data_IF_552809498118
#
_entry.id   IF_552809498118
#
_cell.length_a   1.000
_cell.length_b   1.000
_cell.length_c   1.000
_cell.angle_alpha   90.00
_cell.angle_beta   90.00
_cell.angle_gamma   90.00
#
_symmetry.space_group_name_H-M   'P 1'
#
loop_
_entity.id
_entity.type
_entity.pdbx_description
1 polymer ?
#
# COMPACT_ATOMS: atom_id res chain seq x y z
N UNK A 1 0.04 16.95 10.01
CA UNK A 1 -0.42 16.18 8.65
C UNK A 1 -1.57 15.31 9.38
N UNK A 2 -1.01 14.02 10.59
CA UNK A 2 -1.85 13.34 11.26
C UNK A 2 -3.31 13.35 11.20
N UNK A 3 -2.98 14.39 12.98
CA UNK A 3 -4.15 15.07 13.11
C UNK A 3 -5.42 15.58 11.95
N UNK A 4 -4.57 16.62 11.05
CA UNK A 4 -5.57 17.53 10.28
C UNK A 4 -6.34 16.00 9.47
N UNK A 5 -5.87 15.07 8.46
CA UNK A 5 -6.34 13.77 8.27
C UNK A 5 -7.37 12.91 9.03
N UNK A 6 -6.96 13.07 10.36
CA UNK A 6 -8.24 12.36 11.64
C UNK A 6 -8.92 13.17 11.54
N UNK A 7 -9.24 14.37 11.90
CA UNK A 7 -10.08 15.36 11.58
C UNK A 7 -11.33 15.25 10.65
N UNK A 8 -10.28 15.69 9.48
CA UNK A 8 -11.11 15.28 7.97
C UNK A 8 -11.90 14.36 8.65
N UNK A 9 -11.65 12.71 8.47
CA UNK A 9 -12.41 11.15 8.78
C UNK A 9 -13.39 11.50 9.52
N UNK A 10 -13.38 12.87 10.45
CA UNK A 10 -14.90 12.89 11.46
C UNK A 10 -16.56 13.03 10.29
N UNK A 11 -16.28 13.46 9.52
CA UNK A 11 -16.92 13.76 8.52
C UNK A 11 -17.56 12.19 7.68
N UNK A 12 -17.13 11.01 7.98
CA UNK A 12 -17.41 9.75 7.70
C UNK A 12 -17.03 9.35 6.64
N UNK A 13 -17.70 7.99 6.02
CA UNK A 13 -17.16 7.34 4.91
C UNK A 13 -17.13 7.95 3.47
N UNK A 14 -18.97 9.01 3.44
CA UNK A 14 -18.71 9.96 2.62
C UNK A 14 -18.05 11.15 2.29
N UNK A 15 -17.76 11.94 2.98
CA UNK A 15 -16.88 12.95 3.30
C UNK A 15 -15.38 12.44 2.77
N UNK A 16 -14.58 11.43 3.46
CA UNK A 16 -13.46 10.63 3.50
C UNK A 16 -13.17 10.30 1.75
N UNK A 17 -14.45 9.16 1.37
CA UNK A 17 -14.15 9.09 0.21
C UNK A 17 -14.16 10.13 -1.19
N UNK A 18 -15.13 11.51 -1.00
CA UNK A 18 -14.59 12.60 -1.71
C UNK A 18 -13.62 13.26 -1.61
N UNK A 19 -13.26 13.25 -0.77
CA UNK A 19 -11.87 14.19 0.00
C UNK A 19 -10.89 13.17 -0.55
N UNK A 20 -10.79 11.94 -0.72
CA UNK A 20 -9.65 10.94 -0.91
C UNK A 20 -9.54 10.73 -2.30
N UNK A 21 -11.31 11.16 -3.40
CA UNK A 21 -11.42 11.22 -4.76
C UNK A 21 -10.84 12.06 -5.19
N UNK A 22 -10.79 13.65 -4.63
CA UNK A 22 -10.00 14.50 -4.88
C UNK A 22 -8.19 14.69 -4.79
N UNK A 23 -7.72 14.40 -3.71
CA UNK A 23 -6.00 13.81 -3.62
C UNK A 23 -5.88 12.93 -4.67
N UNK A 24 -6.40 12.01 -4.92
CA UNK A 24 -5.85 10.96 -5.81
C UNK A 24 -5.25 11.37 -7.29
N UNK A 25 -6.20 12.16 -7.89
CA UNK A 25 -6.03 13.33 -8.85
C UNK A 25 -4.74 13.64 -9.15
N UNK A 26 -3.68 14.21 -7.54
CA UNK A 26 -2.53 14.82 -7.46
C UNK A 26 -1.35 13.71 -7.97
N UNK A 27 -1.56 12.44 -7.65
CA UNK A 27 -0.60 11.19 -8.14
C UNK A 27 -1.04 10.90 -9.49
N UNK A 28 -2.68 10.86 -9.96
CA UNK A 28 -2.88 10.15 -11.32
C UNK A 28 -2.40 11.46 -12.34
N UNK A 29 -2.61 12.81 -12.11
CA UNK A 29 -2.10 13.35 -13.28
C UNK A 29 -0.41 13.79 -13.20
N UNK A 30 0.02 13.39 -12.27
CA UNK A 30 1.50 13.38 -13.21
C UNK A 30 2.05 11.90 -13.22
N UNK A 31 1.76 11.07 -12.97
CA UNK A 31 1.70 9.80 -13.05
C UNK A 31 1.26 8.88 -14.48
N UNK A 32 0.02 9.14 -14.75
CA UNK A 32 -0.14 9.23 -16.16
C UNK A 32 0.24 10.04 -17.38
N UNK A 33 0.41 11.63 -16.64
CA UNK A 33 1.22 12.41 -17.74
C UNK A 33 2.71 12.14 -17.90
N UNK A 34 3.60 11.57 -16.86
CA UNK A 34 4.80 10.97 -17.36
C UNK A 34 4.54 9.62 -18.16
N UNK A 35 3.68 8.48 -18.25
CA UNK A 35 3.57 7.45 -18.45
C UNK A 35 3.62 7.51 -20.23
N UNK A 36 2.85 8.99 -20.72
CA UNK A 36 1.87 9.66 -21.76
C UNK A 36 3.28 10.05 -22.33
N UNK A 37 3.94 11.24 -21.77
CA UNK A 37 4.74 12.17 -22.20
C UNK A 37 6.30 12.17 -21.81
N UNK A 38 6.75 11.39 -21.27
CA UNK A 38 7.84 11.15 -20.74
C UNK A 38 9.27 10.24 -21.71
N UNK A 39 7.95 9.52 -22.90
CA UNK A 39 8.69 9.19 -24.09
C UNK A 39 9.81 10.03 -24.82
N UNK A 40 9.31 11.31 -24.94
CA UNK A 40 9.81 12.45 -25.63
C UNK A 40 11.26 12.70 -25.19
N UNK A 41 11.41 12.57 -23.59
CA UNK A 41 12.65 12.65 -22.92
C UNK A 41 13.55 11.61 -22.38
N UNK A 42 12.84 10.40 -23.37
CA UNK A 42 13.58 9.17 -23.18
C UNK A 42 14.29 8.88 -23.47
N UNK A 43 16.21 8.52 -23.15
CA UNK A 43 17.16 8.54 -23.77
C UNK A 43 17.85 6.50 -23.79
N UNK A 44 17.62 6.15 -24.85
CA UNK A 44 17.79 4.46 -24.69
C UNK A 44 19.25 4.30 -24.12
N UNK A 45 20.20 4.93 -24.59
CA UNK A 45 21.51 5.36 -24.07
C UNK A 45 21.73 5.31 -22.29
N UNK A 46 21.00 6.43 -21.96
CA UNK A 46 21.02 6.24 -20.58
C UNK A 46 20.14 4.83 -19.31
N UNK A 47 19.03 4.69 -20.01
CA UNK A 47 18.72 3.71 -19.54
C UNK A 47 19.39 2.35 -20.00
N UNK A 48 20.02 2.25 -20.95
CA UNK A 48 20.75 0.57 -21.22
C UNK A 48 21.91 0.69 -19.69
N UNK A 49 22.42 1.90 -19.57
CA UNK A 49 23.79 2.56 -18.85
C UNK A 49 23.40 2.29 -17.20
N UNK A 50 21.90 2.68 -17.18
CA UNK A 50 21.24 2.32 -16.02
C UNK A 50 20.59 0.96 -15.71
N UNK A 51 20.48 0.41 -16.40
CA UNK A 51 19.80 -0.99 -16.15
C UNK A 51 20.46 -1.92 -14.54
N UNK A 52 21.77 -2.32 -14.85
CA UNK A 52 22.53 -2.71 -13.86
C UNK A 52 23.69 -2.34 -13.92
N UNK A 53 23.95 -1.06 -13.26
CA UNK A 53 24.98 -0.42 -12.71
C UNK A 53 26.62 -1.03 -12.25
N UNK A 54 25.73 -1.99 -11.08
CA UNK A 54 26.17 -2.75 -10.29
C UNK A 54 26.34 -4.41 -10.90
N UNK A 55 25.90 -4.93 -11.67
CA UNK A 55 26.13 -6.29 -12.20
C UNK A 55 25.77 -7.15 -11.64
N UNK A 56 24.71 -7.14 -10.55
CA UNK A 56 24.23 -7.71 -9.56
C UNK A 56 23.24 -9.08 -10.25
N UNK A 57 23.75 -10.51 -9.75
CA UNK A 57 22.90 -11.37 -10.76
C UNK A 57 21.63 -11.59 -10.15
N UNK A 58 20.82 -11.77 -11.19
CA UNK A 58 19.39 -11.50 -11.15
C UNK A 58 18.87 -11.47 -9.72
N UNK A 59 18.32 -12.84 -9.31
CA UNK A 59 18.25 -13.67 -8.23
C UNK A 59 18.50 -12.75 -7.07
N UNK A 60 19.39 -12.16 -6.97
CA UNK A 60 20.44 -11.26 -5.28
C UNK A 60 19.27 -10.09 -5.56
N UNK A 61 18.97 -9.37 -7.42
CA UNK A 61 18.80 -8.06 -7.51
C UNK A 61 17.05 -8.17 -7.09
N UNK A 62 16.61 -9.61 -7.39
CA UNK A 62 15.14 -9.47 -7.12
C UNK A 62 15.07 -9.94 -5.32
N UNK A 63 15.87 -10.33 -4.80
CA UNK A 63 15.88 -10.74 -3.39
C UNK A 63 15.85 -9.42 -2.54
N UNK A 64 16.71 -8.47 -3.12
CA UNK A 64 16.52 -7.37 -2.67
C UNK A 64 15.59 -6.25 -2.79
N UNK A 65 14.67 -6.13 -4.21
CA UNK A 65 14.32 -5.60 -4.60
C UNK A 65 12.71 -5.49 -3.90
N UNK A 66 12.72 -6.79 -3.62
CA UNK A 66 11.49 -7.35 -3.46
C UNK A 66 10.55 -7.17 -2.24
N UNK A 67 11.12 -6.43 -1.29
CA UNK A 67 10.36 -5.92 0.14
C UNK A 67 9.85 -4.74 -0.47
N UNK A 68 10.15 -3.98 -1.47
CA UNK A 68 10.01 -2.74 -1.62
C UNK A 68 8.75 -2.56 -2.64
N UNK A 69 8.63 -3.53 -3.47
CA UNK A 69 7.52 -4.10 -4.48
C UNK A 69 6.69 -4.37 -3.67
N UNK A 70 6.84 -5.23 -2.54
CA UNK A 70 5.45 -5.69 -1.90
C UNK A 70 4.94 -4.45 -1.00
N UNK A 71 5.30 -3.77 -0.17
CA UNK A 71 5.22 -2.56 0.39
C UNK A 71 4.54 -1.75 -0.79
N UNK A 72 4.55 -1.79 -2.40
CA UNK A 72 4.10 -0.88 -3.13
C UNK A 72 2.57 -1.20 -3.09
N UNK A 73 2.76 -2.52 -3.35
CA UNK A 73 1.20 -3.09 -3.48
C UNK A 73 0.42 -3.66 -2.02
N UNK A 74 0.71 -2.97 -0.82
CA UNK A 74 0.29 -3.37 0.26
C UNK A 74 -0.77 -2.07 0.24
N UNK A 75 -2.14 -2.86 0.73
CA UNK A 75 -3.17 -1.82 0.65
C UNK A 75 -4.44 -2.27 -0.50
N UNK A 76 -3.78 -3.12 -1.16
CA UNK A 76 -5.09 -4.21 -2.11
C UNK A 76 -6.28 -4.33 -1.04
N UNK A 77 -5.83 -5.32 0.14
CA UNK A 77 -6.97 -5.51 1.21
C UNK A 77 -7.77 -4.29 1.70
N UNK A 78 -7.42 -3.23 1.70
CA UNK A 78 -8.08 -2.18 2.23
C UNK A 78 -9.53 -1.54 1.38
N UNK A 79 -9.64 -2.45 -0.06
CA UNK A 79 -11.14 -2.23 -0.39
C UNK A 79 -12.24 -2.81 0.19
N UNK A 80 -11.49 -4.23 0.71
CA UNK A 80 -12.26 -5.99 1.43
C UNK A 80 -12.11 -5.02 3.17
N UNK A 81 -11.47 -4.31 4.03
CA UNK A 81 -11.71 -3.85 5.14
C UNK A 81 -12.81 -2.78 4.93
N UNK A 82 -13.06 -2.13 4.12
CA UNK A 82 -14.04 -1.29 3.87
C UNK A 82 -15.26 -1.42 3.67
N UNK A 83 -15.92 -2.98 3.08
CA UNK A 83 -17.01 -3.36 2.84
C UNK A 83 -17.88 -3.38 3.37
N UNK A 84 -18.03 -3.21 4.19
CA UNK A 84 -19.15 -2.83 5.44
C UNK A 84 -19.89 -1.41 4.63
N UNK A 85 -19.00 -0.71 4.56
CA UNK A 85 -19.40 0.93 3.77
C UNK A 85 -19.45 1.11 2.76
N UNK A 86 -18.99 -0.11 2.15
CA UNK A 86 -19.07 0.20 0.53
C UNK A 86 -20.67 -0.34 0.16
N UNK A 87 -21.30 0.60 -1.35
CA UNK A 87 -22.23 -0.01 -1.69
C UNK A 87 -21.81 -0.90 -2.81
N UNK A 88 -22.94 -1.94 -2.31
CA UNK A 88 -22.63 -3.12 -3.66
C UNK A 88 -21.31 -3.79 -3.59
N UNK A 89 -21.16 -4.42 -2.03
CA UNK A 89 -19.76 -4.99 -2.13
C UNK A 89 -19.08 -6.14 -2.63
N UNK A 90 -19.92 -7.22 -3.13
CA UNK A 90 -20.32 -8.41 -3.64
C UNK A 90 -19.45 -8.11 -5.51
N UNK A 91 -20.27 -6.98 -6.16
CA UNK A 91 -19.83 -6.36 -7.13
C UNK A 91 -18.34 -5.52 -6.71
N UNK A 92 -18.40 -4.69 -6.25
CA UNK A 92 -17.87 -3.13 -6.25
C UNK A 92 -16.35 -3.86 -5.88
N UNK A 93 -16.01 -4.33 -4.80
CA UNK A 93 -14.88 -4.85 -3.95
C UNK A 93 -13.76 -5.22 -5.04
N UNK A 94 -14.48 -7.10 -5.65
CA UNK A 94 -13.45 -7.82 -6.58
C UNK A 94 -12.83 -6.32 -7.60
N UNK A 95 -13.78 -5.96 -7.91
CA UNK A 95 -13.44 -4.49 -9.69
C UNK A 95 -12.09 -3.75 -9.03
N UNK A 96 -12.77 -3.06 -7.60
CA UNK A 96 -11.66 -2.56 -6.85
C UNK A 96 -10.18 -2.78 -6.90
N UNK A 97 -10.43 -4.45 -6.13
CA UNK A 97 -9.30 -4.73 -5.85
C UNK A 97 -8.41 -5.37 -6.75
N UNK A 98 -9.33 -6.15 -7.81
CA UNK A 98 -8.44 -6.77 -9.32
C UNK A 98 -7.96 -5.69 -10.11
N UNK A 99 -8.84 -4.47 -10.67
CA UNK A 99 -8.63 -3.28 -11.46
C UNK A 99 -7.49 -2.56 -10.76
N UNK A 100 -7.88 -1.61 -9.55
CA UNK A 100 -7.24 -1.16 -8.88
C UNK A 100 -5.36 -1.53 -8.86
N UNK A 101 -5.57 -2.92 -8.18
CA UNK A 101 -4.03 -4.03 -8.48
C UNK A 101 -3.54 -3.93 -9.87
N UNK A 102 -4.15 -4.05 -10.73
CA UNK A 102 -3.96 -4.37 -12.04
C UNK A 102 -3.49 -3.28 -12.95
N UNK A 103 -4.11 -2.13 -12.60
CA UNK A 103 -3.65 -0.82 -13.21
C UNK A 103 -2.40 -0.06 -12.65
N UNK A 104 -2.69 -0.28 -11.35
CA UNK A 104 -1.26 0.11 -10.42
C UNK A 104 -0.03 -0.48 -10.93
N UNK A 105 -0.52 -1.88 -11.15
CA UNK A 105 0.62 -3.15 -11.70
C UNK A 105 1.70 -2.11 -13.03
N UNK A 106 0.77 -1.73 -13.81
CA UNK A 106 0.68 -1.32 -15.58
C UNK A 106 1.87 0.04 -15.48
N UNK A 107 1.06 0.84 -14.38
CA UNK A 107 1.74 1.97 -13.89
C UNK A 107 3.07 2.19 -13.23
N UNK A 108 3.19 1.57 -12.39
CA UNK A 108 4.42 1.25 -12.02
C UNK A 108 5.48 0.55 -12.50
N UNK A 109 5.21 -0.07 -13.81
CA UNK A 109 6.28 -0.59 -14.57
C UNK A 109 6.58 0.37 -15.74
N UNK A 110 5.41 1.03 -15.92
CA UNK A 110 5.30 2.13 -17.23
C UNK A 110 6.46 3.28 -17.09
N UNK A 111 6.16 3.63 -15.66
CA UNK A 111 6.31 4.97 -15.02
C UNK A 111 7.96 4.85 -14.25
N UNK A 112 8.63 3.64 -13.78
CA UNK A 112 9.25 3.11 -13.35
C UNK A 112 10.26 3.28 -14.41
N UNK A 113 10.21 2.49 -15.97
CA UNK A 113 11.07 2.39 -17.09
C UNK A 113 11.24 4.14 -17.43
N UNK A 114 9.97 4.87 -17.51
CA UNK A 114 10.40 6.29 -18.52
C UNK A 114 11.31 7.21 -17.28
N UNK A 115 10.92 7.03 -16.03
CA UNK A 115 12.24 7.72 -14.89
C UNK A 115 13.32 7.43 -15.28
N UNK A 116 13.49 5.87 -14.94
CA UNK A 116 14.73 5.50 -15.78
C UNK A 116 15.91 5.78 -16.95
N UNK A 117 14.98 6.48 -17.83
CA UNK A 117 15.40 6.80 -19.02
C UNK A 117 15.78 8.02 -19.36
N UNK A 118 15.16 8.61 -17.93
CA UNK A 118 15.62 10.57 -18.52
C UNK A 118 16.51 11.41 -17.68
N UNK A 119 16.33 10.28 -15.94
CA UNK A 119 16.80 10.61 -14.84
C UNK A 119 18.16 9.89 -14.62
N UNK A 120 19.49 10.17 -14.32
CA UNK A 120 20.78 9.71 -14.33
C UNK A 120 20.45 8.70 -12.82
N UNK A 121 21.01 7.28 -12.99
CA UNK A 121 20.68 6.59 -11.53
C UNK A 121 21.20 7.71 -10.13
N UNK A 122 22.31 8.03 -10.47
CA UNK A 122 22.85 8.83 -8.98
C UNK A 122 22.33 10.00 -8.56
N UNK A 123 21.39 10.18 -9.09
CA UNK A 123 20.99 12.08 -9.05
C UNK A 123 19.32 11.09 -8.33
N UNK A 124 18.58 9.99 -9.07
CA UNK A 124 17.65 9.06 -8.55
C UNK A 124 17.93 9.01 -7.10
N UNK A 125 18.82 7.89 -6.57
CA UNK A 125 19.66 7.46 -5.50
C UNK A 125 19.13 8.66 -4.01
N UNK A 126 19.80 10.20 -4.68
CA UNK A 126 19.91 10.93 -3.88
C UNK A 126 19.06 12.12 -3.70
N UNK A 127 17.88 11.92 -4.43
CA UNK A 127 16.89 12.63 -4.36
C UNK A 127 15.81 11.69 -4.04
N UNK A 128 14.78 12.87 -2.87
CA UNK A 128 13.90 12.30 -2.13
C UNK A 128 12.81 13.01 -2.40
N UNK A 129 12.84 13.15 -3.91
CA UNK A 129 11.40 13.38 -4.98
C UNK A 129 11.98 13.11 -6.26
N UNK A 130 11.53 12.08 -6.33
CA UNK A 130 12.10 11.77 -7.68
C UNK A 130 11.24 11.95 -9.02
N UNK A 131 9.82 12.06 -8.71
CA UNK A 131 8.88 12.62 -9.61
C UNK A 131 8.99 13.70 -9.88
N UNK A 132 8.79 14.74 -8.68
CA UNK A 132 9.59 15.97 -9.02
C UNK A 132 11.14 16.36 -9.73
N UNK A 133 11.93 15.21 -9.54
CA UNK A 133 13.09 15.87 -10.36
C UNK A 133 12.39 14.98 -11.45
N UNK A 134 12.39 14.33 -11.67
CA UNK A 134 12.03 13.73 -13.46
C UNK A 134 11.18 15.31 -14.02
N UNK A 135 10.29 15.56 -14.02
CA UNK A 135 9.52 16.87 -14.33
C UNK A 135 10.38 17.68 -14.53
N UNK A 136 11.41 18.22 -13.44
CA UNK A 136 12.22 19.70 -13.03
C UNK A 136 13.41 19.06 -14.62
N UNK A 137 13.70 18.33 -14.70
CA UNK A 137 14.60 17.50 -15.85
C UNK A 137 13.80 17.81 -17.23
N UNK A 138 12.35 17.29 -17.37
CA UNK A 138 11.98 17.59 -18.63
C UNK A 138 11.47 19.23 -19.06
N UNK A 139 11.19 19.70 -18.38
CA UNK A 139 10.45 20.86 -18.44
C UNK A 139 11.64 21.98 -17.87
N UNK A 140 11.08 22.06 -16.61
CA UNK A 140 11.47 23.31 -15.63
C UNK A 140 11.47 23.09 -14.32
N UNK A 141 12.50 23.44 -13.27
CA UNK A 141 12.58 23.60 -11.56
C UNK A 141 11.18 23.67 -11.18
N UNK A 142 10.41 24.53 -11.88
CA UNK A 142 9.05 25.25 -11.36
C UNK A 142 7.84 24.35 -11.35
N UNK A 143 8.17 23.49 -12.90
CA UNK A 143 7.02 22.45 -13.20
C UNK A 143 7.45 21.51 -12.03
N UNK A 144 8.74 20.91 -11.83
CA UNK A 144 8.61 20.16 -10.62
C UNK A 144 8.15 20.61 -9.41
N UNK A 145 8.80 21.62 -8.71
CA UNK A 145 7.84 22.13 -7.52
C UNK A 145 6.32 21.82 -7.71
N UNK A 146 5.94 22.39 -8.09
CA UNK A 146 4.12 21.70 -8.62
C UNK A 146 3.85 20.38 -8.71
N UNK A 147 4.65 19.78 -9.25
CA UNK A 147 4.25 18.07 -9.39
C UNK A 147 4.57 17.93 -7.89
N UNK A 148 5.46 17.95 -7.55
CA UNK A 148 6.09 17.84 -5.78
C UNK A 148 4.94 18.07 -4.73
N UNK A 149 4.09 19.61 -4.90
CA UNK A 149 2.77 19.61 -4.37
C UNK A 149 2.12 18.83 -4.67
N UNK A 150 1.77 18.46 -5.67
CA UNK A 150 1.11 17.19 -6.27
C UNK A 150 0.62 16.31 -5.26
N UNK A 151 1.87 15.81 -5.14
CA UNK A 151 2.72 14.35 -4.84
C UNK A 151 2.37 14.71 -3.37
N UNK A 152 2.64 15.65 -2.76
CA UNK A 152 2.18 16.14 -1.21
C UNK A 152 0.99 15.39 -1.07
N UNK A 153 -0.25 16.50 -1.96
CA UNK A 153 -2.01 16.27 -1.63
C UNK A 153 -2.16 15.04 -1.70
N UNK A 154 -1.53 14.29 -2.69
CA UNK A 154 -1.78 12.61 -2.57
C UNK A 154 -1.70 11.94 -1.44
N UNK A 155 -0.45 11.76 -0.62
CA UNK A 155 -0.32 11.47 -0.02
C UNK A 155 -1.33 11.83 1.22
N UNK A 156 -1.02 13.43 1.46
CA UNK A 156 -2.39 13.31 2.31
C UNK A 156 -3.49 12.52 1.78
N UNK A 157 -4.38 12.40 0.98
CA UNK A 157 -5.33 10.99 0.60
C UNK A 157 -5.13 9.73 0.71
N UNK A 158 -3.96 9.43 0.37
CA UNK A 158 -3.34 7.92 1.18
C UNK A 158 -3.67 8.10 2.79
N UNK A 159 -3.12 9.02 3.24
CA UNK A 159 -3.27 9.01 4.68
C UNK A 159 -4.70 9.06 5.56
N UNK A 160 -5.67 9.75 4.84
CA UNK A 160 -6.91 10.20 4.94
C UNK A 160 -7.78 8.40 4.79
N UNK A 161 -7.49 7.68 3.60
CA UNK A 161 -7.85 6.45 3.17
C UNK A 161 -7.25 5.47 4.33
N UNK A 162 -6.41 5.18 4.90
CA UNK A 162 -5.64 4.03 5.34
C UNK A 162 -6.22 4.75 7.01
N UNK A 163 -6.15 5.71 7.66
CA UNK A 163 -6.84 5.86 8.57
C UNK A 163 -8.23 5.51 8.88
N UNK A 164 -8.95 5.81 7.85
CA UNK A 164 -10.23 5.25 7.66
C UNK A 164 -10.35 3.59 7.93
N UNK A 165 -9.48 3.28 7.20
CA UNK A 165 -9.86 1.61 7.04
C UNK A 165 -9.01 0.96 8.51
N UNK A 166 -7.88 1.53 9.19
CA UNK A 166 -7.92 1.44 10.51
C UNK A 166 -8.67 1.44 11.64
N UNK A 167 -9.60 2.00 11.66
CA UNK A 167 -10.44 2.67 12.20
C UNK A 167 -11.77 1.68 11.86
N UNK A 168 -11.93 1.22 11.04
CA UNK A 168 -12.90 0.26 10.57
C UNK A 168 -12.84 -1.22 10.66
N UNK A 169 -11.27 -1.38 10.61
CA UNK A 169 -10.91 -3.04 11.22
C UNK A 169 -11.06 -3.10 12.85
N UNK A 170 -10.86 -1.96 13.57
CA UNK A 170 -10.71 -1.79 15.14
C UNK A 170 -12.26 -1.83 14.99
N UNK A 171 -13.31 -0.95 14.43
CA UNK A 171 -14.87 -1.27 14.67
C UNK A 171 -14.93 -2.86 14.93
N UNK A 172 -15.13 -3.43 13.71
CA UNK A 172 -15.50 -4.51 12.93
C UNK A 172 -15.18 -5.64 14.03
N UNK A 173 -13.82 -5.56 14.55
CA UNK A 173 -13.62 -6.45 15.74
C UNK A 173 -13.28 -6.31 16.95
N UNK A 174 -14.23 -5.47 17.41
CA UNK A 174 -15.10 -4.50 18.48
C UNK A 174 -16.63 -5.03 18.56
N UNK A 175 -16.88 -5.36 17.51
CA UNK A 175 -18.57 -5.52 16.98
C UNK A 175 -18.44 -7.29 17.11
N UNK A 176 -17.58 -7.80 16.64
CA UNK A 176 -17.22 -9.15 17.00
C UNK A 176 -17.21 -9.58 18.56
N UNK A 177 -16.72 -8.72 19.78
CA UNK A 177 -16.28 -8.89 20.99
C UNK A 177 -15.31 -9.24 21.02
N UNK A 178 -13.59 -8.82 20.12
CA UNK A 178 -12.39 -8.68 20.29
C UNK A 178 -12.09 -7.46 21.07
N UNK A 179 -12.19 -6.57 21.08
CA UNK A 179 -12.21 -5.35 21.19
C UNK A 179 -13.13 -4.97 22.30
N UNK A 180 -12.61 -3.77 23.00
CA UNK A 180 -13.57 -3.47 24.15
C UNK A 180 -14.44 -2.59 23.32
N UNK A 181 -15.64 -2.33 23.91
CA UNK A 181 -16.99 -1.41 23.27
C UNK A 181 -16.58 -0.24 22.75
N UNK A 182 -15.59 0.43 23.40
CA UNK A 182 -15.52 2.22 22.63
C UNK A 182 -14.93 1.60 21.63
N UNK A 183 -14.80 0.75 21.00
CA UNK A 183 -14.16 0.84 19.82
C UNK A 183 -15.32 0.78 18.90
N UNK A 184 -16.67 0.14 19.13
CA UNK A 184 -17.72 -0.03 18.52
C UNK A 184 -18.26 0.72 18.25
N UNK A 185 -18.39 1.78 18.96
CA UNK A 185 -19.01 3.13 19.02
C UNK A 185 -18.87 4.20 17.82
N UNK A 186 -19.94 3.95 16.98
CA UNK A 186 -19.91 5.07 15.98
C UNK A 186 -20.69 6.40 16.15
N UNK A 187 -20.18 7.22 15.62
CA UNK A 187 -20.92 9.23 15.47
C UNK A 187 -22.50 8.88 14.53
N UNK A 188 -22.98 9.50 14.66
CA UNK A 188 -23.95 10.22 13.66
C UNK A 188 -23.43 10.30 12.25
N UNK A 189 -22.52 10.65 11.73
CA UNK A 189 -22.30 9.61 10.34
C UNK A 189 -21.57 8.52 10.28
N UNK A 190 -21.95 7.61 10.87
CA UNK A 190 -21.50 6.28 10.62
C UNK A 190 -19.96 5.77 11.04
N UNK A 191 -18.60 6.95 11.60
CA UNK A 191 -17.50 7.48 11.87
C UNK A 191 -17.17 6.49 13.29
N UNK A 192 -16.51 5.64 13.30
CA UNK A 192 -15.61 5.19 14.53
C UNK A 192 -14.83 6.41 15.02
N UNK A 193 -15.07 7.64 15.27
CA UNK A 193 -14.30 8.66 15.76
C UNK A 193 -13.24 8.18 17.19
N UNK A 194 -13.79 7.07 18.31
CA UNK A 194 -12.90 6.83 19.27
C UNK A 194 -11.44 6.23 18.84
N UNK A 195 -11.95 5.13 17.93
CA UNK A 195 -10.62 4.71 17.30
C UNK A 195 -10.03 5.60 16.80
N UNK A 196 -10.46 6.55 15.51
CA UNK A 196 -9.51 6.94 14.74
C UNK A 196 -8.56 8.03 16.23
N UNK A 197 -8.99 8.39 17.20
CA UNK A 197 -8.43 9.12 17.96
C UNK A 197 -7.17 8.29 18.90
N UNK A 198 -7.37 7.39 18.90
CA UNK A 198 -6.64 6.12 19.88
C UNK A 198 -5.40 6.16 19.04
N UNK A 199 -6.34 5.85 17.62
CA UNK A 199 -4.87 5.30 16.58
C UNK A 199 -4.17 6.71 16.10
N UNK A 200 -4.58 8.27 16.04
CA UNK A 200 -3.47 9.14 15.59
C UNK A 200 -3.07 9.83 17.08
N UNK A 201 -3.04 9.12 18.62
CA UNK A 201 -2.54 9.06 19.27
C UNK A 201 -1.24 8.87 19.18
N UNK A 202 -1.65 7.23 19.21
CA UNK A 202 -0.55 5.88 18.83
C UNK A 202 0.46 5.93 17.69
N UNK A 203 0.05 6.79 16.81
CA UNK A 203 1.10 7.33 15.32
C UNK A 203 1.72 8.26 15.72
N UNK A 204 1.18 9.39 16.04
CA UNK A 204 2.20 10.86 17.02
C UNK A 204 2.88 10.48 17.68
N UNK A 205 2.94 9.23 18.77
CA UNK A 205 3.63 8.72 19.86
C UNK A 205 5.25 7.93 18.78
N UNK A 206 4.49 7.05 18.25
CA UNK A 206 5.74 6.33 17.33
C UNK A 206 6.59 7.53 16.54
N UNK A 207 5.47 8.31 15.58
CA UNK A 207 6.44 9.02 14.85
C UNK A 207 7.79 10.15 16.02
N UNK A 208 7.10 10.53 16.94
CA UNK A 208 8.24 11.33 17.53
C UNK A 208 9.55 9.74 18.28
N UNK A 209 9.23 9.16 18.25
CA UNK A 209 9.80 8.34 18.96
C UNK A 209 11.07 7.82 17.79
N UNK A 210 10.99 7.81 16.67
CA UNK A 210 11.42 7.46 15.17
C UNK A 210 12.17 8.87 14.10
N UNK A 211 12.54 9.72 14.98
CA UNK A 211 13.53 10.80 14.43
C UNK A 211 14.56 10.45 14.24
N UNK A 212 15.18 10.12 12.91
CA UNK A 212 16.62 10.02 12.81
C UNK A 212 17.21 10.79 11.70
N UNK A 213 18.46 11.37 11.46
CA UNK A 213 18.85 11.92 11.03
C UNK A 213 18.50 11.66 9.37
N UNK A 214 18.24 10.54 8.88
CA UNK A 214 18.41 10.64 7.49
C UNK A 214 16.88 9.98 6.80
N UNK A 215 16.10 10.33 6.36
CA UNK A 215 14.83 10.06 5.87
C UNK A 215 14.56 9.24 5.23
N UNK A 216 15.43 8.53 4.23
CA UNK A 216 14.87 7.73 3.43
C UNK A 216 16.03 6.34 4.33
N UNK A 217 16.59 6.63 4.79
CA UNK A 217 17.10 4.79 5.68
C UNK A 217 16.02 4.71 6.74
N UNK A 218 15.38 6.09 7.57
CA UNK A 218 14.49 5.57 8.07
C UNK A 218 12.90 5.16 7.52
N UNK A 219 12.90 5.44 6.34
CA UNK A 219 11.17 5.24 5.63
C UNK A 219 11.51 3.54 5.23
N UNK A 220 12.89 3.22 4.59
CA UNK A 220 13.38 1.89 4.34
C UNK A 220 13.67 0.75 5.46
N UNK A 221 13.63 1.57 6.32
CA UNK A 221 13.71 0.53 7.87
C UNK A 221 11.97 0.29 8.31
N UNK A 222 11.14 1.35 8.01
CA UNK A 222 9.94 1.03 8.68
C UNK A 222 8.96 0.33 7.56
N UNK A 223 9.31 0.43 6.46
CA UNK A 223 9.16 -0.28 4.87
C UNK A 223 8.63 -1.73 5.20
N UNK A 224 10.70 -1.94 5.68
CA UNK A 224 10.57 -3.51 5.52
C UNK A 224 10.54 -4.24 6.80
N UNK A 225 9.92 -3.21 8.29
CA UNK A 225 9.13 -3.67 9.74
C UNK A 225 7.84 -4.09 8.96
N UNK A 226 7.04 -3.04 8.26
CA UNK A 226 6.12 -3.56 7.67
C UNK A 226 5.62 -4.20 6.70
N UNK A 227 6.46 -4.50 5.88
CA UNK A 227 6.20 -5.81 4.80
C UNK A 227 6.35 -6.97 6.09
N UNK A 228 7.40 -6.65 6.71
CA UNK A 228 7.38 -8.35 7.65
C UNK A 228 6.15 -8.87 8.31
N UNK A 229 6.14 -7.65 9.28
CA UNK A 229 4.84 -7.72 10.07
C UNK A 229 3.60 -8.31 9.40
N UNK A 230 3.45 -7.67 8.21
CA UNK A 230 2.17 -7.89 6.92
C UNK A 230 2.08 -9.08 6.64
N UNK A 231 3.31 -9.97 6.31
CA UNK A 231 3.42 -11.02 5.40
C UNK A 231 2.40 -12.27 6.44
N UNK A 232 2.74 -12.04 7.60
CA UNK A 232 2.52 -13.22 8.57
C UNK A 232 0.91 -13.28 8.29
N UNK A 233 -0.36 -11.97 8.49
CA UNK A 233 -1.27 -11.39 8.43
C UNK A 233 -2.00 -12.44 7.17
N UNK A 234 -0.92 -12.14 5.95
CA UNK A 234 -1.19 -12.69 4.38
C UNK A 234 -1.19 -14.08 4.55
N UNK A 235 -0.59 -14.75 4.98
CA UNK A 235 -0.39 -16.34 5.00
C UNK A 235 -0.98 -16.72 5.71
N UNK A 236 -1.39 -16.43 6.94
CA UNK A 236 -2.79 -16.78 7.93
C UNK A 236 -3.95 -16.65 7.30
N UNK A 237 -4.14 -15.73 6.62
CA UNK A 237 -5.56 -15.55 5.44
C UNK A 237 -5.51 -16.50 4.58
N UNK A 238 -4.83 -16.74 3.83
CA UNK A 238 -5.00 -17.91 3.07
C UNK A 238 -4.67 -19.11 3.25
N UNK A 239 -3.94 -19.61 4.43
CA UNK A 239 -4.70 -20.57 4.93
C UNK A 239 -5.98 -20.68 5.54
N UNK A 240 -6.23 -19.69 6.12
CA UNK A 240 -8.31 -19.27 6.33
C UNK A 240 -9.63 -19.87 5.73
N UNK A 241 -8.82 -19.22 4.32
CA UNK A 241 -9.70 -19.58 2.93
C UNK A 241 -9.86 -21.03 2.97
N UNK A 242 -8.81 -22.12 3.20
CA UNK A 242 -9.06 -23.54 2.85
C UNK A 242 -10.37 -24.05 4.07
N UNK A 243 -10.12 -23.37 5.03
CA UNK A 243 -11.15 -24.14 5.93
C UNK A 243 -12.59 -22.86 5.66
N UNK A 244 -12.41 -21.77 5.52
CA UNK A 244 -13.64 -21.20 4.98
C UNK A 244 -14.59 -21.75 4.09
N UNK A 245 -13.59 -22.48 2.83
CA UNK A 245 -14.39 -22.83 1.92
C UNK A 245 -15.08 -24.04 2.39
N UNK A 246 -14.51 -24.93 3.32
CA UNK A 246 -14.83 -26.26 3.21
C UNK A 246 -16.32 -26.12 4.25
N UNK A 247 -16.27 -25.33 5.23
CA UNK A 247 -17.46 -24.44 5.63
C UNK A 247 -18.88 -24.13 4.67
N UNK A 248 -18.44 -23.14 4.06
CA UNK A 248 -19.13 -22.79 2.98
C UNK A 248 -19.53 -23.44 2.40
N UNK A 249 -19.12 -24.97 1.96
CA UNK A 249 -19.48 -26.06 1.23
C UNK A 249 -19.74 -25.59 -0.14
N UNK A 250 -18.25 -24.96 -0.35
CA UNK A 250 -18.28 -24.21 -1.73
C UNK A 250 -17.61 -25.48 -3.23
N UNK A 251 -18.47 -25.98 -4.54
CA UNK A 251 -18.19 -26.22 -5.55
C UNK A 251 -16.37 -26.87 -5.48
N UNK A 252 -16.10 -28.27 -4.97
CA UNK A 252 -14.70 -28.42 -5.28
C UNK A 252 -13.48 -28.16 -6.32
N UNK A 253 -14.24 -28.17 -7.44
CA UNK A 253 -13.62 -26.97 -8.50
C UNK A 253 -13.10 -25.86 -8.78
N UNK A 254 -14.42 -24.83 -8.02
CA UNK A 254 -14.03 -23.55 -7.78
C UNK A 254 -13.26 -23.45 -6.42
N UNK A 255 -13.26 -24.40 -5.53
CA UNK A 255 -12.22 -24.32 -4.52
C UNK A 255 -11.00 -24.42 -4.79
N UNK A 256 -10.64 -25.78 -5.81
CA UNK A 256 -9.14 -26.32 -6.11
C UNK A 256 -8.52 -24.82 -7.00
N UNK A 257 -8.95 -24.48 -7.56
CA UNK A 257 -8.19 -23.15 -8.19
C UNK A 257 -7.58 -22.33 -7.23
N UNK A 258 -8.66 -21.59 -6.10
CA UNK A 258 -8.22 -20.45 -5.26
C UNK A 258 -7.35 -21.24 -4.56
N UNK A 259 -7.26 -22.36 -4.02
CA UNK A 259 -6.37 -22.93 -2.90
C UNK A 259 -4.94 -23.11 -4.02
N UNK A 260 -4.94 -23.43 -5.41
CA UNK A 260 -3.76 -23.03 -5.55
C UNK A 260 -3.13 -21.88 -5.57
N UNK A 261 -3.88 -20.94 -6.00
CA UNK A 261 -3.53 -19.61 -5.95
C UNK A 261 -2.89 -19.08 -4.74
N UNK A 262 -3.37 -19.64 -3.52
CA UNK A 262 -3.40 -19.58 -2.56
C UNK A 262 -1.93 -20.20 -1.86
N UNK A 263 -1.92 -21.22 -2.23
CA UNK A 263 -0.62 -22.03 -1.87
C UNK A 263 0.82 -21.62 -2.90
N UNK A 264 0.67 -20.59 -4.21
CA UNK A 264 1.34 -20.20 -4.64
C UNK A 264 1.95 -18.99 -3.93
N UNK A 265 1.22 -18.64 -3.27
CA UNK A 265 1.33 -17.19 -2.58
C UNK A 265 1.75 -17.61 -1.53
N UNK A 266 2.05 -18.39 -0.68
CA UNK A 266 2.67 -18.93 0.63
C UNK A 266 3.55 -19.16 0.51
N UNK A 267 3.82 -20.09 -0.63
CA UNK A 267 5.29 -20.23 -0.93
C UNK A 267 5.96 -19.18 -1.39
N UNK A 268 5.84 -18.19 -2.18
CA UNK A 268 6.57 -17.07 -2.47
C UNK A 268 6.76 -16.21 -1.09
N UNK A 269 5.99 -16.25 -0.15
CA UNK A 269 6.43 -15.46 1.34
C UNK A 269 7.03 -16.17 1.90
N UNK A 270 6.94 -17.55 1.91
CA UNK A 270 7.59 -18.34 2.95
C UNK A 270 9.26 -18.44 2.63
N UNK A 271 9.42 -17.87 1.24
CA UNK A 271 10.89 -18.12 1.15
C UNK A 271 12.33 -17.17 1.80
N UNK A 272 11.58 -16.06 2.55
CA UNK A 272 12.15 -14.71 3.39
C UNK A 272 12.03 -15.34 4.68
N UNK A 273 10.74 -16.51 5.00
CA UNK A 273 11.05 -16.72 6.79
C UNK A 273 12.12 -17.69 6.84
N UNK A 274 13.00 -18.10 6.41
CA UNK A 274 14.41 -19.23 6.54
C UNK A 274 15.20 -18.46 7.80
N UNK A 275 14.51 -18.13 8.99
CA UNK A 275 14.71 -18.20 10.30
C UNK A 275 14.44 -19.55 11.02
N UNK A 276 15.15 -20.73 11.86
CA UNK A 276 14.56 -21.67 12.21
C UNK A 276 13.58 -21.29 13.27
N UNK A 277 13.02 -20.55 13.88
CA UNK A 277 12.14 -20.77 15.04
C UNK A 277 10.52 -21.10 14.98
N UNK A 278 10.28 -22.68 15.79
CA UNK A 278 8.93 -23.39 16.42
C UNK A 278 8.09 -23.11 14.83
N UNK A 279 7.80 -24.31 14.56
CA UNK A 279 6.90 -25.41 13.85
C UNK A 279 6.31 -25.38 15.02
N UNK A 280 5.10 -25.60 15.85
CA UNK A 280 4.17 -25.51 16.92
C UNK A 280 3.95 -24.78 17.70
N UNK A 281 2.76 -24.39 17.36
CA UNK A 281 1.19 -23.72 18.09
C UNK A 281 0.10 -23.05 17.07
N UNK A 282 -1.00 -23.46 17.57
CA UNK A 282 -2.48 -23.32 16.71
C UNK A 282 -2.85 -24.10 15.66
N UNK A 283 -2.91 -25.70 15.86
CA UNK A 283 -4.11 -26.26 15.44
C UNK A 283 -4.70 -26.40 16.98
N UNK A 284 -6.03 -25.75 17.41
CA UNK A 284 -7.05 -25.97 18.15
C UNK A 284 -7.98 -24.64 17.45
N UNK A 285 -8.98 -25.45 17.05
CA UNK A 285 -10.41 -24.47 17.06
C UNK A 285 -10.07 -23.06 17.06
N UNK A 286 -10.80 -22.63 15.48
CA UNK A 286 -11.57 -21.25 15.89
C UNK A 286 -11.95 -21.92 13.94
#
# INVERSE_FOLDING_TARGET
>A
MLWICTVANFGGARITGQLSSITVWGVIIPVVGLCIIGWFWFSPTLYANSWNPHHVPFFTAVGSSIAMTLWAFLGLESACANAEVVENPEKNVPIAVLGGTLGAAVIYIVSTNVIAGIVPNMDLANSTAPFGLAFAQMFTPEVGKVIMGLMVMSCCGSLLGWQFTIAQVFKSSADEGYFPKIFSRVTKADAPVQGMLAIVIFQSGLSLMTISPSLNSQFNVLVNLAVVTNIIPYILSMAALVIIQKVAKVDPRKARAANIVALIGQSTASMRSTHPARKRCCMARW
#
